data_IF_794183510405
#
_entry.id   IF_794183510405
#
_cell.length_a   1.000
_cell.length_b   1.000
_cell.length_c   1.000
_cell.angle_alpha   90.00
_cell.angle_beta   90.00
_cell.angle_gamma   90.00
#
_symmetry.space_group_name_H-M   'P 1'
#
loop_
_entity.id
_entity.type
_entity.pdbx_description
1 polymer ?
#
# COMPACT_ATOMS: atom_id res chain seq x y z
N UNK A 1 -61.46 13.84 -15.82
CA UNK A 1 -61.11 12.15 -15.95
C UNK A 1 -59.89 12.55 -16.72
N UNK A 2 -58.47 12.30 -15.57
CA UNK A 2 -57.93 11.83 -14.44
C UNK A 2 -56.44 12.02 -14.79
N UNK A 3 -55.79 12.93 -13.88
CA UNK A 3 -54.51 13.00 -13.82
C UNK A 3 -54.01 11.50 -13.87
N UNK A 4 -52.84 11.21 -14.70
CA UNK A 4 -52.25 10.53 -13.75
C UNK A 4 -51.02 10.73 -13.40
N UNK A 5 -50.87 10.41 -12.09
CA UNK A 5 -49.98 11.28 -11.47
C UNK A 5 -48.37 10.81 -11.62
N UNK A 6 -47.74 11.19 -12.35
CA UNK A 6 -46.39 10.29 -12.74
C UNK A 6 -45.14 11.19 -11.67
N UNK A 7 -45.78 10.48 -10.47
CA UNK A 7 -44.56 10.59 -9.22
C UNK A 7 -43.14 9.70 -9.69
N UNK A 8 -42.61 10.09 -10.17
CA UNK A 8 -40.81 9.74 -9.61
C UNK A 8 -40.91 9.29 -8.22
N UNK A 9 -41.50 8.42 -7.48
CA UNK A 9 -41.13 7.78 -6.28
C UNK A 9 -39.15 7.54 -6.07
N UNK A 10 -38.64 8.87 -5.81
CA UNK A 10 -37.59 8.94 -5.39
C UNK A 10 -36.95 8.21 -3.89
N UNK A 11 -36.66 6.90 -3.93
CA UNK A 11 -36.28 5.88 -3.05
C UNK A 11 -35.39 6.77 -2.44
N UNK A 12 -34.80 7.01 -1.01
CA UNK A 12 -33.30 7.43 -0.66
C UNK A 12 -32.61 6.31 -1.08
N UNK A 13 -31.12 6.37 -0.82
CA UNK A 13 -30.42 4.98 -0.47
C UNK A 13 -30.27 4.03 0.49
N UNK A 14 -30.52 5.12 1.94
CA UNK A 14 -30.78 4.39 3.10
C UNK A 14 -32.13 3.67 2.85
N UNK A 15 -33.25 4.27 2.68
CA UNK A 15 -34.51 3.04 2.45
C UNK A 15 -34.36 2.15 1.60
N UNK A 16 -33.50 2.35 0.33
CA UNK A 16 -32.92 1.38 -0.71
C UNK A 16 -32.52 0.33 0.05
N UNK A 17 -31.44 0.67 0.82
CA UNK A 17 -30.59 -0.40 2.00
C UNK A 17 -31.75 -1.41 3.02
N UNK A 18 -32.38 -0.46 2.99
CA UNK A 18 -33.34 -0.86 4.57
C UNK A 18 -34.20 -2.23 3.54
N UNK A 19 -35.12 -1.80 2.48
CA UNK A 19 -35.59 -2.70 1.67
C UNK A 19 -34.75 -3.64 1.48
N UNK A 20 -33.86 -4.01 1.13
CA UNK A 20 -32.82 -5.09 -0.12
C UNK A 20 -32.41 -5.73 1.64
N UNK A 21 -32.19 -5.13 2.62
CA UNK A 21 -32.07 -5.82 4.00
C UNK A 21 -33.62 -6.53 4.14
N UNK A 22 -34.22 -6.38 4.56
CA UNK A 22 -35.50 -6.92 4.64
C UNK A 22 -36.00 -8.26 3.58
N UNK A 23 -35.50 -8.01 2.40
CA UNK A 23 -35.88 -8.92 1.96
C UNK A 23 -34.44 -10.19 1.98
N UNK A 24 -33.00 -9.72 2.16
CA UNK A 24 -32.16 -10.38 2.63
C UNK A 24 -32.06 -11.73 3.29
N UNK A 25 -32.61 -10.73 4.61
CA UNK A 25 -32.56 -11.45 6.47
C UNK A 25 -33.16 -12.91 6.10
N UNK A 26 -34.42 -13.22 5.91
CA UNK A 26 -34.74 -13.90 5.82
C UNK A 26 -34.34 -15.39 4.93
N UNK A 27 -33.42 -14.81 3.90
CA UNK A 27 -32.49 -15.96 3.32
C UNK A 27 -31.27 -16.44 3.82
N UNK A 28 -30.79 -15.58 4.80
CA UNK A 28 -29.51 -15.81 5.56
C UNK A 28 -30.18 -16.82 7.02
N UNK A 29 -31.25 -16.65 7.43
CA UNK A 29 -31.75 -17.78 8.62
C UNK A 29 -31.88 -18.97 7.66
N UNK A 30 -32.39 -19.08 5.96
CA UNK A 30 -32.56 -20.12 5.29
C UNK A 30 -31.19 -21.25 4.94
N UNK A 31 -29.87 -20.14 4.47
CA UNK A 31 -29.24 -20.56 4.48
C UNK A 31 -27.81 -20.95 5.67
N UNK A 32 -28.51 -20.63 6.33
CA UNK A 32 -27.36 -21.32 7.66
C UNK A 32 -28.56 -22.15 8.25
N UNK A 33 -29.63 -22.38 8.35
CA UNK A 33 -30.89 -23.75 8.78
C UNK A 33 -30.70 -24.63 7.98
N UNK A 34 -30.92 -24.77 6.68
CA UNK A 34 -30.72 -25.77 5.83
C UNK A 34 -29.46 -25.96 4.99
N UNK A 35 -28.69 -25.77 5.69
CA UNK A 35 -27.01 -26.50 5.79
C UNK A 35 -27.00 -27.53 6.39
N UNK A 36 -27.69 -28.14 7.50
CA UNK A 36 -27.55 -29.17 7.89
C UNK A 36 -28.23 -30.34 7.78
N UNK A 37 -29.47 -29.72 6.79
CA UNK A 37 -30.82 -30.59 5.84
C UNK A 37 -30.23 -30.80 4.05
N UNK A 38 -29.44 -30.17 3.59
CA UNK A 38 -29.02 -30.20 2.19
C UNK A 38 -27.78 -31.80 2.21
N UNK A 39 -28.25 -32.71 0.79
CA UNK A 39 -27.21 -33.49 1.48
C UNK A 39 -25.96 -33.43 -0.05
N UNK A 40 -25.92 -32.05 -0.45
CA UNK A 40 -25.01 -31.17 -1.23
C UNK A 40 -24.65 -29.99 -0.29
N UNK A 41 -23.16 -30.25 0.51
CA UNK A 41 -22.37 -29.30 1.04
C UNK A 41 -22.41 -28.28 0.00
N UNK A 42 -21.81 -28.60 -0.86
CA UNK A 42 -21.58 -27.18 -2.09
C UNK A 42 -22.46 -26.27 -2.72
N UNK A 43 -23.60 -27.39 -2.55
CA UNK A 43 -24.79 -26.42 -2.72
C UNK A 43 -25.48 -24.56 -1.52
N UNK A 44 -25.05 -25.72 -0.53
CA UNK A 44 -25.23 -24.84 0.33
C UNK A 44 -24.14 -24.00 0.50
N UNK A 45 -23.03 -23.91 0.47
CA UNK A 45 -21.76 -22.96 0.53
C UNK A 45 -22.08 -22.26 -0.90
N UNK A 46 -22.76 -22.24 -1.73
CA UNK A 46 -22.57 -21.21 -2.79
C UNK A 46 -24.14 -20.48 -2.77
N UNK A 47 -25.41 -20.73 -2.22
CA UNK A 47 -25.91 -19.86 -1.73
C UNK A 47 -25.77 -18.99 -0.73
N UNK A 48 -25.08 -19.36 0.41
CA UNK A 48 -24.60 -18.44 1.06
C UNK A 48 -23.49 -17.52 0.40
N UNK A 49 -22.88 -17.98 -0.43
CA UNK A 49 -22.00 -17.19 -1.38
C UNK A 49 -22.58 -15.53 -2.04
N UNK A 50 -23.90 -16.36 -2.69
CA UNK A 50 -24.87 -15.52 -3.47
C UNK A 50 -25.31 -14.18 -2.17
N UNK A 51 -25.55 -14.79 -0.86
CA UNK A 51 -25.94 -14.16 0.04
C UNK A 51 -24.97 -12.76 0.93
N UNK A 52 -23.70 -13.53 0.37
CA UNK A 52 -22.55 -12.51 1.16
C UNK A 52 -22.28 -11.16 0.13
N UNK A 53 -22.49 -11.94 -1.05
CA UNK A 53 -22.48 -10.89 -1.82
C UNK A 53 -23.12 -9.63 -2.25
N UNK A 54 -24.57 -10.20 -1.95
CA UNK A 54 -25.41 -9.01 -2.06
C UNK A 54 -25.28 -8.22 -1.26
N UNK A 55 -25.06 -8.52 0.10
CA UNK A 55 -24.82 -7.85 1.33
C UNK A 55 -23.11 -6.84 1.20
N UNK A 56 -22.32 -7.35 0.80
CA UNK A 56 -21.01 -6.93 0.23
C UNK A 56 -21.25 -5.37 -0.88
N UNK A 57 -22.44 -6.05 -1.38
CA UNK A 57 -22.99 -4.68 -2.50
C UNK A 57 -23.38 -3.84 -1.90
N UNK A 58 -24.36 -3.81 -0.49
CA UNK A 58 -25.22 -3.03 0.42
C UNK A 58 -23.72 -2.03 0.94
N UNK A 59 -23.08 -2.63 1.45
CA UNK A 59 -21.93 -2.05 2.00
C UNK A 59 -21.27 -1.04 1.11
N UNK A 60 -20.82 -1.51 -0.25
CA UNK A 60 -20.58 -0.27 -1.12
C UNK A 60 -21.51 0.50 -1.15
N UNK A 61 -22.90 0.65 -0.95
CA UNK A 61 -24.27 1.69 -1.22
C UNK A 61 -24.29 2.57 -0.06
N UNK A 62 -23.91 1.57 1.23
CA UNK A 62 -24.42 2.56 2.46
C UNK A 62 -23.46 3.78 2.41
N UNK A 63 -23.91 4.91 3.12
CA UNK A 63 -23.09 6.10 3.82
C UNK A 63 -22.77 5.97 4.93
N UNK A 64 -22.36 6.96 5.78
CA UNK A 64 -21.37 7.29 7.15
C UNK A 64 -22.53 6.68 8.36
N UNK A 65 -23.77 5.84 7.82
CA UNK A 65 -24.84 5.67 9.05
C UNK A 65 -23.93 4.32 9.66
N UNK A 66 -23.64 4.80 10.87
CA UNK A 66 -22.91 3.65 11.71
C UNK A 66 -23.81 2.54 12.24
N UNK A 67 -25.12 2.90 12.56
CA UNK A 67 -26.38 1.57 12.96
C UNK A 67 -26.33 0.78 11.69
N UNK A 68 -26.62 1.15 10.29
CA UNK A 68 -26.77 0.36 9.29
C UNK A 68 -25.39 -0.46 8.67
N UNK A 69 -24.10 0.01 9.13
CA UNK A 69 -23.30 -0.70 9.32
C UNK A 69 -22.72 -1.77 10.06
N UNK A 70 -23.34 -1.21 11.46
CA UNK A 70 -22.97 -2.63 12.30
C UNK A 70 -24.16 -3.75 12.20
N UNK A 71 -25.33 -3.28 11.96
CA UNK A 71 -26.57 -4.67 11.34
C UNK A 71 -25.70 -4.86 9.86
N UNK A 72 -25.04 -4.27 9.04
CA UNK A 72 -24.83 -5.27 7.74
C UNK A 72 -23.25 -6.13 8.60
N UNK A 73 -22.34 -5.60 9.32
CA UNK A 73 -22.04 -6.39 9.89
C UNK A 73 -22.13 -7.73 10.38
N UNK A 74 -23.02 -7.79 11.40
CA UNK A 74 -23.60 -8.75 12.40
C UNK A 74 -24.40 -9.61 11.42
N UNK A 75 -25.15 -9.14 9.98
CA UNK A 75 -25.69 -9.84 9.04
C UNK A 75 -24.50 -11.00 8.25
N UNK A 76 -23.45 -10.38 8.00
CA UNK A 76 -22.19 -10.89 7.36
C UNK A 76 -21.79 -12.35 8.30
N UNK A 77 -21.73 -11.91 9.08
CA UNK A 77 -20.83 -12.82 10.82
C UNK A 77 -21.72 -13.76 10.35
N UNK A 78 -23.55 -13.62 10.58
CA UNK A 78 -24.05 -14.91 10.65
C UNK A 78 -24.40 -15.71 9.67
N UNK A 79 -23.81 -15.54 8.24
CA UNK A 79 -23.70 -16.40 7.24
C UNK A 79 -22.73 -17.70 7.26
N UNK A 80 -22.00 -17.64 8.36
CA UNK A 80 -21.02 -18.57 8.24
C UNK A 80 -20.08 -18.82 7.23
N UNK A 81 -20.09 -17.62 6.56
CA UNK A 81 -18.25 -17.81 5.31
C UNK A 81 -17.52 -17.18 6.66
N UNK A 82 -16.36 -18.09 6.48
CA UNK A 82 -15.01 -17.53 7.01
C UNK A 82 -14.37 -16.20 6.49
N UNK A 83 -14.46 -15.16 7.69
CA UNK A 83 -13.98 -13.84 7.09
C UNK A 83 -12.51 -13.55 6.92
N UNK A 84 -11.67 -14.85 6.70
CA UNK A 84 -10.48 -15.03 6.42
C UNK A 84 -10.40 -14.65 4.41
N UNK A 85 -11.83 -16.00 4.06
CA UNK A 85 -11.94 -16.06 2.69
C UNK A 85 -12.36 -14.45 2.26
N UNK A 86 -13.16 -13.83 3.00
CA UNK A 86 -13.91 -12.67 2.43
C UNK A 86 -12.74 -11.41 2.24
N UNK A 87 -11.89 -11.85 3.16
CA UNK A 87 -10.23 -10.35 2.60
C UNK A 87 -9.39 -11.08 2.00
N UNK A 88 -9.11 -12.64 2.01
CA UNK A 88 -8.32 -13.16 0.70
C UNK A 88 -8.59 -13.00 -0.69
N UNK A 89 -9.71 -12.19 -1.01
CA UNK A 89 -10.25 -12.34 -2.19
C UNK A 89 -9.43 -11.44 -3.11
N UNK A 90 -9.11 -10.29 -2.92
CA UNK A 90 -8.60 -9.06 -3.57
C UNK A 90 -7.06 -9.76 -3.93
N UNK A 91 -5.99 -10.25 -2.45
CA UNK A 91 -4.88 -10.80 -3.15
C UNK A 91 -4.97 -11.73 -3.76
N UNK A 92 -5.98 -12.99 -3.73
CA UNK A 92 -6.36 -14.15 -4.71
C UNK A 92 -6.46 -14.13 -6.08
N UNK A 93 -7.09 -12.92 -6.45
CA UNK A 93 -7.36 -12.33 -7.63
C UNK A 93 -6.13 -11.39 -8.50
N UNK A 94 -4.98 -10.79 -7.58
CA UNK A 94 -3.65 -10.37 -7.78
C UNK A 94 -3.08 -11.82 -8.60
N UNK A 95 -2.88 -12.53 -7.34
CA UNK A 95 -1.85 -13.90 -7.95
C UNK A 95 -2.97 -14.40 -9.32
N UNK A 96 -4.05 -14.87 -8.94
CA UNK A 96 -4.60 -15.21 -10.58
C UNK A 96 -4.47 -14.63 -11.65
N UNK A 97 -4.60 -13.17 -11.82
CA UNK A 97 -4.00 -12.48 -12.95
C UNK A 97 -2.45 -12.50 -13.15
N UNK A 98 -1.69 -12.23 -12.42
CA UNK A 98 -0.54 -12.45 -12.63
C UNK A 98 0.15 -13.71 -12.83
N UNK A 99 -0.70 -15.52 -12.41
CA UNK A 99 -0.15 -16.59 -13.11
C UNK A 99 -0.85 -16.90 -14.44
N UNK A 100 -1.81 -15.83 -14.62
CA UNK A 100 -2.57 -16.02 -15.82
C UNK A 100 -1.36 -15.59 -17.21
N UNK A 101 -0.94 -14.00 -16.83
CA UNK A 101 -0.02 -13.94 -17.54
C UNK A 101 1.08 -13.70 -17.62
N UNK A 102 1.61 -14.79 -16.54
CA UNK A 102 2.98 -15.23 -16.37
C UNK A 102 2.99 -16.97 -16.94
N UNK A 103 1.87 -17.77 -17.20
CA UNK A 103 1.89 -19.01 -17.76
C UNK A 103 1.23 -19.25 -19.37
N UNK A 104 -0.13 -18.25 -19.67
CA UNK A 104 -0.29 -18.11 -20.70
C UNK A 104 -0.01 -17.59 -21.73
N UNK A 105 0.01 -17.84 -23.32
CA UNK A 105 0.83 -16.88 -24.14
C UNK A 105 0.04 -15.52 -24.55
N UNK A 106 0.87 -14.61 -24.39
CA UNK A 106 -0.29 -13.38 -24.91
C UNK A 106 -0.48 -12.82 -25.72
N UNK A 107 -1.68 -12.44 -26.24
CA UNK A 107 -2.16 -11.80 -27.54
C UNK A 107 -1.86 -10.41 -27.25
N UNK A 108 -0.49 -10.12 -27.20
CA UNK A 108 0.04 -8.47 -27.41
C UNK A 108 -0.13 -8.69 -29.30
N UNK A 109 -1.68 -7.89 -29.16
CA UNK A 109 -1.75 -7.31 -30.52
C UNK A 109 -1.58 -5.91 -29.79
N UNK A 110 -0.56 -5.16 -30.41
CA UNK A 110 -0.22 -4.03 -30.10
C UNK A 110 -1.41 -2.64 -30.01
N UNK A 111 -1.63 -2.36 -28.61
CA UNK A 111 -2.59 -1.76 -27.88
C UNK A 111 -1.49 -1.24 -26.70
N UNK A 112 -1.21 -0.12 -26.65
CA UNK A 112 -0.80 0.31 -25.76
C UNK A 112 -1.65 1.00 -24.84
N UNK A 113 -2.22 0.03 -23.48
CA UNK A 113 -3.20 0.28 -22.80
C UNK A 113 -2.38 0.09 -21.15
N UNK A 114 -1.63 0.36 -20.78
CA UNK A 114 -1.49 1.04 -19.38
C UNK A 114 -2.34 1.61 -19.43
N UNK A 115 -2.85 1.63 -18.30
CA UNK A 115 -3.75 2.61 -17.68
C UNK A 115 -5.46 1.75 -17.86
N UNK A 116 -6.30 1.36 -17.25
CA UNK A 116 -7.75 1.51 -16.41
C UNK A 116 -7.87 0.37 -15.27
N UNK A 117 -7.05 1.00 -14.42
CA UNK A 117 -7.61 0.34 -12.78
C UNK A 117 -9.09 1.43 -12.36
N UNK A 118 -9.72 2.20 -13.20
CA UNK A 118 -10.02 3.15 -13.14
C UNK A 118 -11.50 3.59 -14.50
N UNK A 119 -12.06 2.70 -14.46
CA UNK A 119 -13.35 2.85 -15.59
C UNK A 119 -14.90 2.02 -14.98
N UNK A 120 -15.47 3.05 -14.24
CA UNK A 120 -16.74 2.68 -13.70
C UNK A 120 -17.70 1.62 -14.35
N UNK A 121 -17.35 1.02 -15.86
CA UNK A 121 -18.16 0.48 -16.89
C UNK A 121 -17.71 -0.72 -17.29
N UNK A 122 -18.20 -1.68 -16.00
CA UNK A 122 -18.19 -3.21 -16.51
C UNK A 122 -19.36 -3.60 -17.08
N UNK A 123 -19.23 -3.30 -18.64
CA UNK A 123 -20.25 -3.84 -19.63
C UNK A 123 -19.23 -3.62 -20.89
N UNK A 124 -18.49 -4.98 -20.94
CA UNK A 124 -18.70 -5.40 -22.49
C UNK A 124 -17.35 -6.04 -21.90
N UNK A 125 -16.89 -7.37 -21.62
CA UNK A 125 -15.73 -8.13 -22.12
C UNK A 125 -16.74 -9.03 -22.78
N UNK A 126 -16.17 -9.02 -24.54
CA UNK A 126 -16.36 -9.71 -25.20
C UNK A 126 -16.82 -11.07 -25.44
N UNK A 127 -17.68 -12.15 -25.76
CA UNK A 127 -18.03 -13.24 -26.21
C UNK A 127 -16.57 -13.49 -27.29
N UNK A 128 -15.74 -14.16 -27.29
CA UNK A 128 -15.29 -14.88 -28.06
C UNK A 128 -13.53 -15.61 -27.63
N UNK A 129 -13.26 -16.10 -26.41
CA UNK A 129 -12.17 -17.32 -26.25
C UNK A 129 -12.24 -18.78 -26.56
N UNK A 130 -11.64 -19.17 -27.45
CA UNK A 130 -11.33 -20.93 -27.59
C UNK A 130 -11.83 -21.54 -26.61
N UNK A 131 -12.12 -22.76 -26.84
CA UNK A 131 -12.64 -23.65 -25.97
C UNK A 131 -11.47 -24.33 -25.19
N UNK A 132 -9.80 -24.01 -26.04
CA UNK A 132 -8.16 -24.24 -25.16
C UNK A 132 -8.05 -23.49 -24.42
N UNK A 133 -8.65 -22.38 -24.64
CA UNK A 133 -8.05 -21.14 -23.61
C UNK A 133 -9.35 -21.51 -22.11
N UNK A 134 -10.60 -22.00 -22.34
CA UNK A 134 -11.31 -22.27 -21.07
C UNK A 134 -10.38 -23.13 -20.07
N UNK A 135 -9.64 -24.06 -20.85
CA UNK A 135 -9.30 -25.38 -19.74
C UNK A 135 -7.87 -24.77 -18.92
N UNK A 136 -7.19 -24.39 -19.82
CA UNK A 136 -5.52 -23.88 -18.93
C UNK A 136 -6.61 -22.41 -18.13
N UNK A 137 -7.43 -22.15 -18.57
CA UNK A 137 -7.63 -20.68 -17.10
C UNK A 137 -8.20 -21.45 -15.93
N UNK A 138 -8.77 -22.65 -16.18
CA UNK A 138 -9.93 -22.91 -15.14
C UNK A 138 -8.61 -23.77 -14.09
N UNK A 139 -7.50 -24.27 -14.93
CA UNK A 139 -6.84 -25.07 -14.34
C UNK A 139 -6.05 -24.42 -13.36
N UNK A 140 -5.88 -23.31 -13.80
CA UNK A 140 -4.92 -21.93 -13.11
C UNK A 140 -5.47 -21.71 -12.31
N UNK A 141 -6.95 -21.52 -12.28
CA UNK A 141 -7.61 -20.81 -11.06
C UNK A 141 -7.43 -21.81 -9.96
N UNK A 142 -7.97 -23.37 -10.66
CA UNK A 142 -8.16 -24.36 -9.32
C UNK A 142 -6.77 -24.35 -8.43
N UNK A 143 -5.78 -24.60 -9.07
CA UNK A 143 -4.44 -24.52 -8.64
C UNK A 143 -4.41 -23.26 -7.73
N UNK A 144 -4.30 -21.90 -8.07
CA UNK A 144 -4.68 -20.42 -7.41
C UNK A 144 -5.41 -21.11 -5.85
N UNK A 145 -6.70 -21.49 -6.26
CA UNK A 145 -7.79 -21.94 -5.45
C UNK A 145 -7.32 -22.93 -4.14
N UNK A 146 -6.54 -23.76 -4.58
CA UNK A 146 -6.06 -25.01 -3.38
C UNK A 146 -5.08 -24.30 -2.96
N UNK A 147 -4.11 -23.63 -3.55
CA UNK A 147 -3.18 -23.03 -2.51
C UNK A 147 -3.54 -21.93 -1.22
N UNK A 148 -4.67 -20.99 -1.73
CA UNK A 148 -5.24 -20.57 -0.73
C UNK A 148 -6.35 -21.08 0.12
N UNK A 149 -6.59 -22.43 -0.20
CA UNK A 149 -7.41 -23.08 0.73
C UNK A 149 -8.78 -22.61 0.37
N UNK A 150 -9.45 -22.16 -1.13
CA UNK A 150 -10.56 -21.50 -1.24
C UNK A 150 -11.09 -22.38 -1.96
N UNK A 151 -10.84 -23.63 -2.66
CA UNK A 151 -11.59 -24.88 -3.60
C UNK A 151 -12.54 -24.90 -2.83
N UNK A 152 -13.54 -24.93 -1.60
CA UNK A 152 -14.79 -25.29 -1.39
C UNK A 152 -15.61 -24.13 -1.88
N UNK A 153 -14.81 -22.71 -2.20
CA UNK A 153 -15.40 -21.52 -1.96
C UNK A 153 -15.71 -20.89 -3.49
N UNK A 154 -16.02 -22.07 -4.51
CA UNK A 154 -16.11 -21.90 -5.88
C UNK A 154 -16.34 -20.55 -6.50
N UNK A 155 -17.81 -19.95 -6.07
CA UNK A 155 -17.68 -19.12 -5.99
C UNK A 155 -17.37 -17.71 -5.97
N UNK A 156 -16.27 -17.72 -4.94
CA UNK A 156 -15.63 -16.70 -4.80
C UNK A 156 -14.87 -16.34 -5.89
N UNK A 157 -14.47 -17.51 -6.99
CA UNK A 157 -12.80 -18.40 -7.84
C UNK A 157 -13.37 -17.57 -9.32
N UNK A 158 -14.85 -17.54 -9.54
CA UNK A 158 -15.41 -17.90 -11.10
C UNK A 158 -15.04 -16.01 -11.29
N UNK A 159 -15.57 -15.70 -12.61
CA UNK A 159 -14.70 -14.34 -12.89
C UNK A 159 -16.41 -14.15 -13.98
N UNK A 160 -17.10 -15.35 -14.67
CA UNK A 160 -18.14 -15.33 -15.19
C UNK A 160 -19.38 -16.35 -15.07
N UNK A 161 -20.36 -15.86 -15.61
CA UNK A 161 -21.51 -16.23 -15.70
C UNK A 161 -22.20 -15.65 -14.71
N UNK A 162 -24.01 -15.61 -15.06
CA UNK A 162 -24.83 -14.82 -14.16
C UNK A 162 -25.00 -14.76 -12.52
N UNK A 163 -25.34 -16.23 -11.82
CA UNK A 163 -25.13 -16.30 -11.00
C UNK A 163 -23.74 -16.00 -10.11
N UNK A 164 -22.67 -15.56 -10.79
CA UNK A 164 -21.23 -14.90 -10.70
C UNK A 164 -21.30 -13.78 -11.21
N UNK A 165 -22.42 -12.22 -11.59
CA UNK A 165 -22.98 -11.21 -11.81
C UNK A 165 -22.53 -10.76 -10.74
N UNK A 166 -22.93 -10.74 -9.65
CA UNK A 166 -22.71 -10.10 -8.15
C UNK A 166 -21.66 -10.41 -7.80
N UNK A 167 -20.64 -11.62 -8.37
CA UNK A 167 -19.40 -12.27 -8.05
C UNK A 167 -18.13 -10.91 -8.21
N UNK A 168 -18.14 -9.78 -9.53
CA UNK A 168 -17.98 -8.92 -9.31
C UNK A 168 -17.45 -8.13 -8.50
N UNK A 169 -16.96 -8.22 -7.54
CA UNK A 169 -16.71 -7.97 -6.14
C UNK A 169 -16.57 -6.40 -5.89
N UNK A 170 -17.29 -5.48 -5.66
CA UNK A 170 -17.02 -4.42 -5.38
C UNK A 170 -15.83 -3.98 -4.21
N UNK A 171 -14.01 -3.74 -4.77
CA UNK A 171 -13.46 -3.63 -3.57
C UNK A 171 -13.75 -2.96 -2.31
N UNK A 172 -14.54 -1.87 -2.85
CA UNK A 172 -15.24 -1.18 -2.42
C UNK A 172 -16.06 -1.35 -1.34
N UNK A 173 -17.05 -1.88 -1.43
CA UNK A 173 -18.12 -2.81 -0.55
C UNK A 173 -17.22 -4.04 0.64
N UNK A 174 -16.14 -4.81 -0.16
CA UNK A 174 -15.15 -5.16 0.93
C UNK A 174 -14.03 -4.30 1.86
N UNK A 175 -13.92 -3.20 1.05
CA UNK A 175 -13.00 -2.40 1.98
C UNK A 175 -13.89 -1.71 2.98
N UNK A 176 -15.38 -1.19 2.68
CA UNK A 176 -16.28 -0.76 4.02
C UNK A 176 -16.82 -2.10 4.79
N UNK A 177 -16.86 -2.86 4.44
CA UNK A 177 -17.46 -3.92 5.42
C UNK A 177 -15.95 -4.08 6.08
N UNK A 178 -14.80 -3.96 5.68
CA UNK A 178 -13.36 -4.11 6.64
C UNK A 178 -13.44 -2.97 7.90
N UNK A 179 -13.32 -1.69 7.16
CA UNK A 179 -13.36 -0.29 7.37
C UNK A 179 -14.36 -1.18 8.65
N UNK A 180 -15.47 -0.82 8.46
CA UNK A 180 -17.25 -1.24 9.32
C UNK A 180 -16.83 -2.64 10.21
N UNK A 181 -16.04 -3.75 10.19
CA UNK A 181 -15.83 -4.33 11.21
C UNK A 181 -14.81 -4.57 12.19
N UNK A 182 -13.99 -3.47 11.83
CA UNK A 182 -12.68 -3.78 12.84
C UNK A 182 -13.06 -1.88 13.64
N UNK A 183 -13.99 -1.09 12.91
CA UNK A 183 -13.75 0.10 13.89
C UNK A 183 -15.17 0.21 14.51
N UNK A 184 -16.36 -0.74 14.06
CA UNK A 184 -17.29 -0.89 15.09
C UNK A 184 -17.24 -1.40 16.47
N UNK A 185 -17.50 -0.67 17.56
CA UNK A 185 -17.74 -0.74 18.57
C UNK A 185 -18.00 -2.20 19.72
N UNK A 186 -18.86 -2.58 18.72
CA UNK A 186 -19.45 -3.97 19.35
C UNK A 186 -18.65 -5.23 18.98
N UNK A 187 -18.17 -5.04 17.76
CA UNK A 187 -17.44 -5.96 17.01
C UNK A 187 -15.07 -6.05 17.42
N UNK A 188 -15.08 -4.80 16.54
CA UNK A 188 -13.99 -4.70 16.80
C UNK A 188 -12.82 -5.12 15.77
N UNK A 189 -11.62 -5.74 16.36
CA UNK A 189 -10.80 -6.22 15.59
C UNK A 189 -10.69 -7.80 16.21
N UNK A 190 -11.54 -7.93 17.49
CA UNK A 190 -11.99 -9.21 18.60
C UNK A 190 -12.72 -10.43 17.20
N UNK A 191 -12.86 -9.86 16.43
CA UNK A 191 -13.75 -10.93 15.18
C UNK A 191 -12.75 -11.53 14.46
N UNK A 192 -11.66 -10.85 14.18
CA UNK A 192 -10.94 -11.80 13.60
C UNK A 192 -10.03 -13.05 14.09
N UNK A 193 -10.16 -14.41 13.48
CA UNK A 193 -10.17 -16.17 14.43
C UNK A 193 -8.31 -15.56 14.80
N UNK A 194 -7.65 -15.60 15.58
CA UNK A 194 -6.95 -15.71 16.42
C UNK A 194 -5.38 -16.57 15.85
N UNK A 195 -6.42 -18.07 15.13
CA UNK A 195 -5.63 -18.94 14.44
C UNK A 195 -4.64 -17.69 12.69
N UNK A 196 -5.33 -17.06 12.72
CA UNK A 196 -4.52 -16.28 11.40
C UNK A 196 -3.41 -15.18 12.05
N UNK A 197 -2.51 -15.36 11.45
CA UNK A 197 -1.52 -14.17 12.14
C UNK A 197 -1.61 -12.72 12.02
N UNK A 198 -1.64 -12.27 13.17
CA UNK A 198 -1.84 -10.21 12.72
C UNK A 198 -0.72 -9.91 11.34
N UNK A 199 -0.10 -10.30 11.27
CA UNK A 199 0.91 -10.12 9.56
C UNK A 199 0.21 -10.91 8.24
N UNK A 200 -0.78 -12.01 7.79
CA UNK A 200 -1.54 -12.23 7.47
C UNK A 200 -2.91 -11.26 7.41
N UNK A 201 -3.27 -11.04 8.44
CA UNK A 201 -4.49 -9.92 8.30
C UNK A 201 -3.90 -8.59 7.74
N UNK A 202 -2.89 -8.13 8.20
CA UNK A 202 -2.41 -6.64 7.46
C UNK A 202 -1.78 -7.44 5.99
N UNK A 203 -1.53 -8.53 5.88
CA UNK A 203 -1.28 -8.39 4.39
C UNK A 203 -2.50 -8.40 2.98
N UNK A 204 -3.57 -9.41 4.10
CA UNK A 204 -5.07 -9.05 3.12
C UNK A 204 -5.47 -7.68 2.91
N UNK A 205 -5.62 -6.88 3.99
CA UNK A 205 -6.49 -5.89 4.78
C UNK A 205 -5.38 -4.46 3.53
N UNK A 206 -4.48 -4.43 3.68
CA UNK A 206 -3.60 -3.55 3.12
C UNK A 206 -3.63 -3.62 1.54
N UNK A 207 -4.28 -4.69 1.26
CA UNK A 207 -4.68 -4.36 -0.40
C UNK A 207 -5.86 -3.46 -0.46
N UNK A 208 -7.08 -3.74 0.25
CA UNK A 208 -8.32 -2.84 0.12
C UNK A 208 -7.63 -1.34 0.87
N UNK A 209 -7.10 -1.55 1.94
CA UNK A 209 -6.67 0.15 2.18
C UNK A 209 -5.85 0.86 1.00
N UNK A 210 -5.21 0.35 0.23
CA UNK A 210 -4.18 0.43 -0.75
C UNK A 210 -5.29 1.11 -1.88
N UNK A 211 -6.73 0.58 -2.16
CA UNK A 211 -6.96 0.38 -2.90
C UNK A 211 -7.96 1.78 -2.78
N UNK A 212 -8.63 2.02 -1.74
CA UNK A 212 -9.24 3.09 -0.33
C UNK A 212 -8.62 4.37 -0.60
N UNK A 213 -7.20 4.82 -0.21
CA UNK A 213 -6.55 5.72 -0.12
C UNK A 213 -6.15 6.57 -1.74
N UNK A 214 -6.12 5.33 -2.76
CA UNK A 214 -6.07 5.75 -3.97
C UNK A 214 -7.14 6.04 -4.48
N UNK A 215 -8.55 5.62 -3.96
CA UNK A 215 -10.00 6.69 -4.77
C UNK A 215 -10.00 8.22 -4.17
N UNK A 216 -10.78 8.40 -5.36
CA UNK A 216 -10.93 9.96 -5.70
C UNK A 216 -11.95 11.10 -4.51
N UNK A 217 -12.43 9.89 -3.44
CA UNK A 217 -13.77 10.26 -2.69
C UNK A 217 -12.30 10.38 -1.40
N UNK A 218 -12.41 11.87 -1.03
CA UNK A 218 -11.45 12.22 0.20
C UNK A 218 -11.68 11.67 1.63
N UNK A 219 -13.46 11.03 1.57
CA UNK A 219 -14.10 9.85 3.12
C UNK A 219 -13.42 8.78 2.40
N UNK A 220 -13.13 8.10 1.65
CA UNK A 220 -12.45 6.62 1.53
C UNK A 220 -11.01 6.81 1.42
N UNK A 221 -10.23 8.07 1.38
CA UNK A 221 -9.12 7.50 1.24
C UNK A 221 -8.88 7.30 2.62
N UNK A 222 -9.56 8.49 4.19
CA UNK A 222 -8.93 8.18 4.94
C UNK A 222 -9.99 6.74 5.49
N UNK A 223 -10.96 6.21 5.33
CA UNK A 223 -10.96 5.19 5.83
C UNK A 223 -10.09 4.42 5.27
N UNK A 224 -9.71 4.27 4.30
CA UNK A 224 -8.00 3.08 4.02
C UNK A 224 -6.78 3.50 5.03
N UNK A 225 -6.84 4.92 5.36
CA UNK A 225 -5.99 5.10 6.52
C UNK A 225 -6.15 4.60 8.05
N UNK A 226 -7.19 4.72 8.22
CA UNK A 226 -7.79 4.40 9.73
C UNK A 226 -7.96 2.86 9.69
N UNK A 227 -8.10 2.27 8.72
CA UNK A 227 -7.98 0.52 8.44
C UNK A 227 -6.43 0.52 8.71
N UNK A 228 -5.76 0.56 8.20
CA UNK A 228 -4.45 0.57 8.24
C UNK A 228 -3.72 1.00 9.73
N UNK A 229 -4.36 2.07 10.30
CA UNK A 229 -4.12 2.11 11.88
C UNK A 229 -4.22 1.20 12.53
N UNK A 230 -5.57 0.75 12.91
CA UNK A 230 -5.90 -0.57 13.41
C UNK A 230 -6.20 -1.37 13.34
N UNK A 231 -5.22 -1.95 11.92
CA UNK A 231 -4.57 -3.55 11.79
C UNK A 231 -3.31 -2.84 11.58
N UNK A 232 -2.60 -2.22 12.32
CA UNK A 232 -1.10 -2.08 12.62
C UNK A 232 -0.88 -2.00 14.03
N UNK A 233 -1.68 -1.59 14.70
CA UNK A 233 -2.48 -1.61 15.98
C UNK A 233 -1.97 -2.99 17.15
N UNK A 234 -2.81 -4.13 15.85
CA UNK A 234 -2.51 -5.53 16.80
C UNK A 234 -0.99 -6.32 16.18
N UNK A 235 -0.24 -5.80 15.56
CA UNK A 235 1.03 -6.18 14.46
C UNK A 235 2.65 -6.20 15.67
N UNK A 236 2.86 -6.78 15.91
CA UNK A 236 4.17 -6.55 16.59
C UNK A 236 5.03 -5.63 15.74
N UNK A 237 5.85 -4.30 16.58
CA UNK A 237 6.89 -3.99 15.99
C UNK A 237 8.21 -4.73 15.54
N UNK A 238 8.89 -4.33 14.48
CA UNK A 238 10.09 -5.01 13.44
C UNK A 238 10.02 -6.31 13.44
N UNK A 239 8.98 -7.14 13.65
CA UNK A 239 8.80 -8.32 13.38
C UNK A 239 8.38 -9.08 11.95
N UNK A 240 7.73 -8.06 10.95
CA UNK A 240 7.33 -8.24 9.50
C UNK A 240 8.63 -8.23 8.90
N UNK A 241 8.63 -9.43 8.83
CA UNK A 241 9.90 -10.20 7.39
C UNK A 241 9.94 -10.07 5.81
N UNK A 242 10.20 -9.18 5.17
CA UNK A 242 9.97 -9.03 3.68
C UNK A 242 11.27 -9.59 3.26
N UNK A 243 10.84 -10.40 2.33
CA UNK A 243 12.16 -10.89 1.12
C UNK A 243 12.13 -9.86 0.45
N UNK A 244 12.62 -8.55 0.49
CA UNK A 244 12.95 -7.46 -0.43
C UNK A 244 14.59 -7.44 -0.63
N UNK A 245 14.14 -8.07 -2.10
CA UNK A 245 15.23 -8.58 -3.06
C UNK A 245 16.61 -7.96 -2.90
N UNK A 246 17.78 -8.91 -2.53
CA UNK A 246 18.68 -8.05 -1.29
C UNK A 246 19.77 -8.05 -3.15
N UNK A 247 19.69 -7.43 -4.06
CA UNK A 247 20.27 -7.05 -5.38
C UNK A 247 20.26 -8.42 -5.92
N UNK A 248 20.02 -8.52 -7.44
CA UNK A 248 19.70 -9.39 -8.56
C UNK A 248 18.79 -10.40 -8.71
N UNK A 249 18.59 -10.59 -9.64
CA UNK A 249 19.18 -10.49 -11.32
C UNK A 249 17.81 -10.20 -12.36
N UNK A 250 18.54 -9.28 -13.06
CA UNK A 250 18.37 -9.18 -14.29
C UNK A 250 19.02 -10.52 -15.08
N UNK A 251 18.28 -11.45 -14.86
CA UNK A 251 18.14 -12.60 -16.28
C UNK A 251 16.93 -13.90 -15.13
N UNK A 252 15.51 -14.12 -15.51
CA UNK A 252 15.45 -15.32 -15.56
C UNK A 252 14.41 -15.20 -16.79
N UNK A 253 15.08 -15.59 -18.08
CA UNK A 253 14.39 -15.65 -19.24
C UNK A 253 14.04 -17.58 -19.39
N UNK A 254 13.54 -17.54 -18.31
CA UNK A 254 13.12 -19.29 -18.25
C UNK A 254 11.56 -19.51 -17.74
N UNK A 255 11.03 -19.84 -17.92
CA UNK A 255 9.61 -20.20 -17.63
C UNK A 255 9.20 -20.79 -16.38
N UNK A 256 9.16 -19.92 -15.65
CA UNK A 256 8.36 -20.38 -14.28
C UNK A 256 7.32 -20.86 -14.26
N UNK A 257 7.93 -22.43 -13.23
CA UNK A 257 6.33 -23.17 -13.22
C UNK A 257 5.36 -22.77 -12.44
N UNK A 258 4.14 -23.21 -12.86
CA UNK A 258 3.15 -22.21 -11.64
C UNK A 258 3.80 -22.49 -9.92
N UNK A 259 3.97 -23.37 -9.49
CA UNK A 259 4.63 -23.50 -7.99
C UNK A 259 5.68 -22.11 -8.12
N UNK A 260 6.61 -21.81 -8.95
CA UNK A 260 7.44 -21.13 -8.70
C UNK A 260 6.93 -19.90 -8.87
N UNK A 261 5.43 -19.59 -9.69
CA UNK A 261 5.09 -17.90 -10.09
C UNK A 261 4.44 -17.79 -8.79
N UNK A 262 2.90 -18.62 -8.11
CA UNK A 262 2.58 -18.73 -6.90
C UNK A 262 3.69 -18.39 -5.54
N UNK A 263 4.76 -19.11 -5.56
CA UNK A 263 6.05 -18.71 -4.40
C UNK A 263 6.42 -17.42 -4.68
N UNK A 264 6.32 -16.74 -6.04
CA UNK A 264 6.99 -15.61 -6.21
C UNK A 264 6.10 -14.24 -5.62
N UNK A 265 4.73 -14.72 -6.50
CA UNK A 265 3.83 -13.82 -5.74
C UNK A 265 3.63 -13.57 -4.40
N UNK A 266 3.59 -14.42 -2.86
CA UNK A 266 3.52 -14.16 -1.80
C UNK A 266 4.86 -13.97 -1.23
N UNK A 267 6.24 -13.60 -2.04
CA UNK A 267 7.31 -13.19 -1.91
C UNK A 267 7.33 -11.56 -2.18
N UNK A 268 6.35 -11.47 -2.95
CA UNK A 268 6.66 -9.86 -3.69
C UNK A 268 6.49 -8.46 -2.66
N UNK A 269 7.08 -7.73 -2.63
CA UNK A 269 6.83 -6.68 -2.14
C UNK A 269 5.58 -5.66 -2.34
N UNK A 270 4.48 -6.22 -1.11
CA UNK A 270 3.66 -5.41 -1.14
C UNK A 270 3.78 -4.39 -0.33
N UNK A 271 4.76 -3.59 0.11
CA UNK A 271 5.22 -3.13 1.08
C UNK A 271 5.05 -1.87 0.50
N UNK A 272 6.23 -1.65 -0.28
CA UNK A 272 6.87 -0.42 -1.29
C UNK A 272 5.39 0.40 -2.31
N UNK A 273 4.72 0.02 -2.74
CA UNK A 273 3.60 0.26 -3.38
C UNK A 273 2.60 0.70 -2.44
N UNK A 274 2.14 0.27 -1.55
CA UNK A 274 1.30 0.94 -0.25
C UNK A 274 1.96 1.97 0.75
N UNK A 275 3.33 1.83 0.68
CA UNK A 275 3.76 3.10 0.93
C UNK A 275 4.36 4.57 0.25
N UNK A 276 4.18 3.95 -1.01
CA UNK A 276 3.65 4.86 -1.80
C UNK A 276 2.65 5.33 -2.15
N UNK A 277 1.45 4.73 -1.99
CA UNK A 277 0.36 5.56 -2.11
C UNK A 277 -0.31 6.41 -0.98
N UNK A 278 0.45 5.87 0.41
CA UNK A 278 0.52 6.76 1.73
C UNK A 278 1.17 7.50 1.53
N UNK A 279 2.65 7.87 1.12
CA UNK A 279 3.51 9.27 0.96
C UNK A 279 3.00 9.96 0.08
N UNK A 280 1.91 9.82 -0.92
CA UNK A 280 1.38 10.36 -2.00
C UNK A 280 0.05 11.25 -1.51
N UNK A 281 -0.55 10.29 -0.48
CA UNK A 281 -1.82 10.93 0.37
C UNK A 281 -1.05 12.12 1.17
N UNK A 282 0.17 12.12 1.94
CA UNK A 282 0.28 12.80 2.27
C UNK A 282 0.88 14.18 1.71
N UNK A 283 0.64 14.23 0.72
CA UNK A 283 1.13 15.03 -0.57
C UNK A 283 -0.33 16.02 -0.65
N UNK A 284 -1.21 15.13 -1.23
CA UNK A 284 -2.17 15.76 -1.90
C UNK A 284 -3.22 15.87 -1.18
N UNK A 285 -3.59 15.37 0.13
CA UNK A 285 -4.41 15.56 1.48
C UNK A 285 -4.47 17.38 1.76
N UNK A 286 -5.55 18.36 1.55
CA UNK A 286 -5.34 19.43 1.78
C UNK A 286 -5.69 19.91 2.74
N UNK A 287 -6.17 19.17 4.04
CA UNK A 287 -6.01 19.65 5.42
C UNK A 287 -4.80 19.51 6.07
N UNK A 288 -4.05 19.88 7.24
CA UNK A 288 -3.20 19.85 7.53
C UNK A 288 -2.85 18.59 8.74
N UNK A 289 -4.37 18.70 9.16
CA UNK A 289 -4.54 17.53 10.21
C UNK A 289 -4.68 16.07 9.68
N UNK A 290 -4.80 15.77 8.51
CA UNK A 290 -5.35 14.94 7.30
C UNK A 290 -3.39 13.98 7.25
N UNK A 291 -2.86 15.26 6.65
CA UNK A 291 -1.64 15.07 5.91
C UNK A 291 -0.81 14.56 7.84
N UNK A 292 -1.08 14.68 8.81
CA UNK A 292 -0.25 14.68 10.24
C UNK A 292 -1.27 13.33 10.44
N UNK A 293 -2.21 13.23 10.01
CA UNK A 293 -2.69 11.68 10.54
C UNK A 293 -2.11 10.64 9.64
N UNK A 294 -1.80 11.16 8.22
CA UNK A 294 -1.40 10.14 7.54
C UNK A 294 -0.19 9.78 7.85
N UNK A 295 0.89 11.17 7.98
CA UNK A 295 2.17 10.95 8.53
C UNK A 295 2.34 9.81 9.92
N UNK A 296 1.19 10.01 10.65
CA UNK A 296 1.10 8.80 11.83
C UNK A 296 1.47 7.38 11.42
N UNK A 297 -0.02 7.05 10.73
CA UNK A 297 -0.07 5.66 10.30
C UNK A 297 1.06 5.39 9.01
N UNK A 298 1.88 5.89 8.44
CA UNK A 298 3.00 5.58 7.91
C UNK A 298 4.05 5.23 8.86
N UNK A 299 4.41 6.31 9.49
CA UNK A 299 5.48 6.12 11.43
C UNK A 299 4.81 4.23 11.58
N UNK A 300 3.79 4.17 11.87
CA UNK A 300 3.24 2.68 12.48
C UNK A 300 3.07 1.68 11.49
N UNK A 301 2.69 1.96 10.56
CA UNK A 301 3.44 0.44 9.57
C UNK A 301 5.07 0.38 9.47
N UNK A 302 5.49 1.35 8.84
CA UNK A 302 7.02 1.43 8.90
C UNK A 302 7.80 0.72 10.15
N UNK A 303 6.87 0.86 11.43
CA UNK A 303 7.44 0.11 12.66
C UNK A 303 7.31 -1.33 12.76
N UNK A 304 6.48 -1.92 11.58
CA UNK A 304 5.99 -3.16 12.29
C UNK A 304 7.35 -4.22 11.13
N UNK A 305 7.71 -3.20 10.10
CA UNK A 305 8.79 -4.12 9.33
C UNK A 305 10.41 -4.10 10.14
N UNK A 306 10.96 -5.35 10.06
CA UNK A 306 12.29 -5.61 10.67
C UNK A 306 13.05 -4.88 10.03
N UNK A 307 13.91 -4.43 10.47
CA UNK A 307 15.29 -3.33 10.67
C UNK A 307 15.73 -3.59 9.73
N UNK A 308 16.29 -4.73 9.15
CA UNK A 308 17.12 -4.99 7.97
C UNK A 308 16.22 -4.65 6.83
N UNK A 309 15.18 -5.26 6.71
CA UNK A 309 13.91 -5.36 5.80
C UNK A 309 13.90 -3.65 5.38
N UNK A 310 13.06 -3.07 5.94
CA UNK A 310 13.42 -1.66 5.92
C UNK A 310 14.07 -0.45 5.14
N UNK A 311 15.05 -1.29 5.91
CA UNK A 311 16.27 -0.65 5.17
C UNK A 311 16.00 -0.35 3.76
N UNK A 312 16.28 -1.82 3.28
CA UNK A 312 15.96 -2.14 1.47
C UNK A 312 15.03 -1.67 1.27
N UNK A 313 13.36 -1.64 1.61
CA UNK A 313 12.58 -0.56 0.95
C UNK A 313 12.91 0.81 0.92
N UNK A 314 12.88 0.77 2.11
CA UNK A 314 13.18 2.63 2.42
C UNK A 314 14.09 3.36 1.26
N UNK A 315 14.92 2.81 0.74
CA UNK A 315 16.30 2.68 -0.03
C UNK A 315 15.78 2.77 -1.03
N UNK A 316 15.08 1.89 -1.88
CA UNK A 316 14.66 1.85 -3.00
C UNK A 316 13.31 3.69 -3.09
N UNK A 317 12.61 3.32 -2.50
CA UNK A 317 11.74 4.34 -1.54
C UNK A 317 12.54 6.09 -1.86
N UNK A 318 13.15 6.07 -1.03
CA UNK A 318 13.98 7.49 -1.06
C UNK A 318 14.60 7.37 -2.20
N UNK A 319 15.33 7.24 -3.05
CA UNK A 319 16.05 7.12 -4.10
C UNK A 319 14.78 7.45 -5.58
N UNK A 320 14.00 6.97 -5.76
CA UNK A 320 12.87 7.23 -6.34
C UNK A 320 11.60 8.01 -6.17
N UNK A 321 11.37 8.58 -4.65
CA UNK A 321 10.93 9.85 -4.47
C UNK A 321 10.94 11.22 -5.35
N UNK A 322 9.78 11.57 -5.85
CA UNK A 322 9.84 13.11 -6.44
C UNK A 322 9.35 13.81 -5.71
N UNK A 323 9.23 13.86 -4.19
CA UNK A 323 8.70 15.45 -3.32
C UNK A 323 10.06 14.74 -2.19
N UNK A 324 10.97 16.06 -2.01
CA UNK A 324 12.55 16.09 -1.40
C UNK A 324 11.65 16.09 0.45
N UNK A 325 10.83 16.66 0.69
CA UNK A 325 10.24 16.65 2.02
C UNK A 325 9.79 15.43 2.24
N UNK A 326 9.35 14.78 1.29
CA UNK A 326 8.82 12.95 1.78
C UNK A 326 10.43 12.11 2.04
N UNK A 327 10.81 12.33 0.71
CA UNK A 327 11.86 11.55 0.98
C UNK A 327 12.87 12.08 2.13
N UNK A 328 12.77 13.17 2.48
CA UNK A 328 13.21 13.69 4.50
C UNK A 328 13.18 12.62 4.99
N UNK A 329 11.15 12.85 5.22
CA UNK A 329 10.51 11.83 6.38
C UNK A 329 11.23 10.40 6.14
N UNK A 330 11.43 9.97 4.89
CA UNK A 330 11.75 8.27 5.23
C UNK A 330 13.51 7.98 5.14
N UNK A 331 14.08 9.41 5.17
CA UNK A 331 15.44 9.27 5.63
C UNK A 331 15.59 9.64 6.72
N UNK A 332 14.75 10.05 7.26
CA UNK A 332 14.63 10.44 9.18
C UNK A 332 14.33 8.63 9.46
N UNK A 333 13.49 7.88 9.23
CA UNK A 333 13.40 6.50 9.40
C UNK A 333 14.71 5.66 9.45
N UNK A 334 15.44 5.84 8.39
CA UNK A 334 16.58 5.03 8.17
C UNK A 334 18.08 5.55 9.25
N UNK A 335 17.71 6.98 9.42
CA UNK A 335 18.37 8.07 10.77
C UNK A 335 18.38 7.13 11.82
N UNK A 336 17.10 7.10 12.21
CA UNK A 336 16.53 6.47 13.62
C UNK A 336 17.35 5.22 13.95
N UNK A 337 17.20 3.99 13.02
CA UNK A 337 17.21 2.87 12.62
C UNK A 337 19.05 2.40 12.90
N UNK A 338 19.68 3.40 11.78
CA UNK A 338 21.09 3.95 12.18
C UNK A 338 21.43 3.88 13.48
N UNK A 339 21.15 5.21 14.31
CA UNK A 339 21.46 5.26 15.69
C UNK A 339 20.80 4.28 16.63
N UNK A 340 19.47 3.65 16.43
CA UNK A 340 19.62 2.68 17.18
C UNK A 340 20.41 0.83 16.80
N UNK A 341 20.96 0.92 15.84
CA UNK A 341 21.79 -0.39 15.18
C UNK A 341 23.07 -0.05 16.00
N UNK A 342 23.25 1.09 15.93
CA UNK A 342 24.78 1.50 16.90
C UNK A 342 24.72 1.65 17.93
N UNK A 343 23.87 1.94 18.62
CA UNK A 343 23.33 1.68 20.23
C UNK A 343 23.12 0.34 20.87
N UNK A 344 22.52 -0.39 20.01
CA UNK A 344 22.22 -1.81 20.43
C UNK A 344 23.87 -2.43 20.63
N UNK A 345 23.68 -3.29 21.49
CA UNK A 345 25.14 -4.42 22.22
C UNK A 345 24.97 -5.01 21.58
N UNK A 346 24.01 -5.86 20.66
CA UNK A 346 23.92 -6.86 19.87
C UNK A 346 25.09 -6.30 18.14
N UNK A 347 25.73 -6.81 18.03
CA UNK A 347 26.90 -6.42 16.67
C UNK A 347 26.33 -7.63 15.83
N UNK A 348 24.86 -7.13 15.64
CA UNK A 348 25.19 -7.65 13.81
C UNK A 348 25.75 -7.43 12.77
N UNK A 349 27.17 -7.70 12.42
CA UNK A 349 27.66 -7.75 11.70
C UNK A 349 26.95 -7.55 10.52
N UNK A 350 25.99 -7.56 9.48
CA UNK A 350 25.04 -8.23 8.41
C UNK A 350 24.67 -6.95 8.62
N UNK A 351 24.23 -6.23 9.62
CA UNK A 351 23.49 -5.10 9.42
C UNK A 351 23.49 -3.68 8.56
N UNK A 352 22.69 -3.56 7.38
CA UNK A 352 22.84 -2.18 6.34
C UNK A 352 23.60 -1.25 7.28
N UNK A 353 23.01 -1.11 8.24
CA UNK A 353 23.48 -0.18 8.85
C UNK A 353 24.87 0.32 9.71
N UNK A 354 26.07 -0.78 9.13
CA UNK A 354 26.90 -1.16 10.01
C UNK A 354 27.85 -1.73 8.63
N UNK A 355 27.69 -1.58 7.08
CA UNK A 355 28.37 -2.09 6.31
C UNK A 355 27.97 -0.43 5.05
N UNK A 356 28.83 -0.74 3.92
CA UNK A 356 28.91 -0.26 2.94
C UNK A 356 27.78 0.27 2.69
N UNK A 357 26.28 -0.02 2.68
CA UNK A 357 25.10 0.00 2.16
C UNK A 357 24.73 1.51 2.55
N UNK A 358 24.59 1.85 4.07
CA UNK A 358 24.22 3.17 4.08
C UNK A 358 24.71 4.08 2.90
N UNK A 359 26.58 4.22 3.05
CA UNK A 359 26.92 5.32 2.66
C UNK A 359 26.85 5.27 1.09
N UNK A 360 26.38 3.96 0.62
CA UNK A 360 25.47 4.16 -1.25
C UNK A 360 24.31 4.67 -0.97
N UNK A 361 23.38 4.32 -0.08
CA UNK A 361 22.06 5.48 -0.33
C UNK A 361 22.52 6.81 -0.10
N UNK A 362 23.52 6.97 0.48
CA UNK A 362 24.00 8.30 1.24
C UNK A 362 24.45 9.05 -0.13
N UNK A 363 25.16 8.21 -0.85
CA UNK A 363 25.56 8.49 -2.30
C UNK A 363 24.81 8.79 -3.06
N UNK A 364 23.92 8.08 -3.70
CA UNK A 364 23.01 8.08 -4.62
C UNK A 364 22.01 8.72 -4.31
N UNK A 365 21.52 9.18 -2.90
CA UNK A 365 20.65 10.10 -2.99
C UNK A 365 21.23 11.52 -2.86
N UNK A 366 21.83 11.41 -2.57
CA UNK A 366 22.87 12.91 -2.40
C UNK A 366 23.49 13.09 -4.13
N UNK A 367 23.74 12.17 -5.04
CA UNK A 367 23.96 12.84 -6.68
C UNK A 367 22.51 13.10 -6.93
N UNK A 368 21.68 12.03 -7.26
CA UNK A 368 20.05 12.75 -7.94
C UNK A 368 19.72 14.12 -7.10
N UNK A 369 19.86 14.09 -5.59
CA UNK A 369 19.78 15.44 -5.19
C UNK A 369 20.13 16.66 -6.27
N UNK A 370 22.22 16.48 -5.91
CA UNK A 370 22.74 17.39 -6.63
C UNK A 370 22.34 17.85 -8.42
N UNK A 371 21.48 16.98 -8.62
CA UNK A 371 20.75 16.81 -9.96
C UNK A 371 19.65 17.98 -10.52
N UNK A 372 18.80 17.63 -8.94
CA UNK A 372 17.07 18.30 -9.02
C UNK A 372 17.71 19.84 -8.51
N UNK A 373 16.11 20.59 -8.47
CA UNK A 373 16.21 21.71 -7.68
C UNK A 373 16.24 21.53 -6.25
N UNK A 374 17.07 22.08 -6.20
CA UNK A 374 17.59 22.23 -4.56
C UNK A 374 16.85 22.77 -3.59
N UNK A 375 15.76 23.75 -3.72
CA UNK A 375 15.22 24.17 -3.41
C UNK A 375 13.54 23.29 -2.87
N UNK A 376 13.71 22.34 -3.61
CA UNK A 376 12.42 21.40 -3.24
C UNK A 376 13.34 20.39 -2.56
N UNK A 377 14.85 20.13 -2.38
CA UNK A 377 15.12 18.94 -2.22
C UNK A 377 16.44 19.52 -1.01
N UNK A 378 15.49 20.40 -0.54
CA UNK A 378 16.83 21.20 0.77
C UNK A 378 16.55 20.13 1.81
N UNK A 379 15.18 19.93 2.19
CA UNK A 379 15.22 18.96 3.29
C UNK A 379 15.43 17.20 3.27
N UNK A 380 15.58 17.28 2.32
CA UNK A 380 16.18 15.63 1.85
C UNK A 380 17.84 15.97 1.94
N UNK A 381 18.29 17.04 1.53
CA UNK A 381 20.38 17.35 1.81
C UNK A 381 20.18 17.26 3.01
N UNK A 382 19.49 18.41 3.45
CA UNK A 382 19.54 18.52 4.98
C UNK A 382 19.58 16.92 6.29
N UNK A 383 18.61 16.14 5.79
CA UNK A 383 18.56 15.06 6.47
C UNK A 383 19.63 13.97 6.38
N UNK A 384 19.99 14.08 4.95
CA UNK A 384 21.02 13.22 4.53
C UNK A 384 22.29 13.74 4.80
N UNK A 385 22.80 14.90 4.78
CA UNK A 385 23.73 15.55 5.58
C UNK A 385 24.09 15.53 7.38
N UNK A 386 22.72 15.49 8.17
CA UNK A 386 22.34 14.91 9.43
C UNK A 386 22.97 13.08 9.34
N UNK A 387 22.36 12.15 9.03
CA UNK A 387 22.80 10.95 8.48
C UNK A 387 24.45 11.10 8.49
N UNK A 388 25.25 11.70 7.64
CA UNK A 388 26.66 11.59 6.89
C UNK A 388 27.48 12.18 8.13
N UNK A 389 26.77 13.23 8.68
CA UNK A 389 27.48 13.50 10.44
C UNK A 389 27.55 12.73 11.18
N UNK A 390 26.39 11.65 11.20
CA UNK A 390 26.63 10.80 12.17
C UNK A 390 27.31 9.69 12.18
N UNK A 391 27.41 9.35 11.08
CA UNK A 391 28.30 8.17 10.61
C UNK A 391 30.14 8.76 10.71
N UNK A 392 30.45 9.74 10.19
CA UNK A 392 31.80 10.31 10.16
C UNK A 392 31.95 10.75 12.04
N UNK A 393 31.16 10.99 12.53
CA UNK A 393 31.10 10.82 14.31
C UNK A 393 31.09 9.84 14.54
N UNK A 394 29.98 8.96 14.52
CA UNK A 394 30.08 7.02 15.40
C UNK A 394 31.08 5.81 14.97
N UNK A 395 31.52 6.16 13.45
CA UNK A 395 31.95 4.82 12.86
C UNK A 395 33.82 4.90 13.03
N UNK A 396 34.25 4.98 14.04
CA UNK A 396 35.58 5.41 14.41
C UNK A 396 36.40 4.24 13.63
N UNK A 397 35.74 3.09 13.78
CA UNK A 397 36.68 1.76 13.34
C UNK A 397 36.50 1.65 11.27
N UNK A 398 35.78 2.45 11.34
CA UNK A 398 35.45 2.25 9.42
C UNK A 398 34.76 1.46 8.95
N UNK A 399 33.77 0.89 9.84
CA UNK A 399 32.80 -0.39 9.75
C UNK A 399 32.15 0.21 8.46
N UNK A 400 31.77 1.33 8.47
CA UNK A 400 30.59 1.75 7.07
C UNK A 400 31.37 1.94 5.77
N UNK A 401 32.54 1.75 5.86
CA UNK A 401 33.62 2.34 4.71
C UNK A 401 34.02 3.59 4.82
N UNK A 402 32.95 4.61 5.45
CA UNK A 402 32.69 6.16 4.98
C UNK A 402 33.60 6.92 4.73
N UNK A 403 34.73 6.24 5.47
CA UNK A 403 36.70 7.11 6.01
C UNK A 403 37.40 6.11 4.61
N UNK A 404 36.80 5.48 4.11
CA UNK A 404 37.68 4.91 2.82
C UNK A 404 37.77 6.02 1.79
N UNK A 405 38.76 6.18 0.82
CA UNK A 405 39.61 6.72 -0.01
C UNK A 405 38.27 6.98 -1.10
N UNK A 406 37.71 6.22 -1.28
CA UNK A 406 36.87 5.94 -2.66
C UNK A 406 35.39 6.81 -2.03
N UNK A 407 34.97 6.17 -1.10
CA UNK A 407 33.47 6.58 -0.88
C UNK A 407 33.34 8.47 0.51
N UNK A 408 34.50 8.66 0.62
CA UNK A 408 34.73 9.84 1.16
C UNK A 408 34.75 10.72 -0.03
N UNK A 409 35.94 10.34 -1.03
CA UNK A 409 36.01 11.34 -2.01
C UNK A 409 34.74 11.52 -3.02
N UNK A 410 33.87 10.38 -2.99
CA UNK A 410 32.71 10.15 -3.89
C UNK A 410 31.54 10.98 -3.04
N UNK A 411 31.29 11.34 -1.64
CA UNK A 411 30.42 12.10 -0.82
C UNK A 411 30.84 13.49 -0.99
N UNK A 412 32.28 13.74 -0.99
CA UNK A 412 32.55 15.35 -1.18
C UNK A 412 32.53 15.47 -1.86
N UNK A 413 32.62 15.21 -3.47
CA UNK A 413 32.91 15.88 -4.50
C UNK A 413 31.41 16.21 -4.87
N UNK A 414 30.22 15.24 -4.35
CA UNK A 414 28.98 15.82 -4.58
C UNK A 414 28.20 16.44 -3.53
N UNK A 415 28.79 16.88 -2.29
CA UNK A 415 28.48 17.71 -1.42
C UNK A 415 29.50 19.21 -1.66
N UNK A 416 30.28 19.11 -2.33
CA UNK A 416 30.95 20.13 -3.14
C UNK A 416 30.07 20.83 -4.45
N UNK A 417 29.41 19.83 -5.18
CA UNK A 417 28.44 20.00 -6.30
C UNK A 417 27.34 20.57 -6.20
N UNK A 418 26.68 20.58 -4.61
CA UNK A 418 25.56 21.20 -4.08
C UNK A 418 26.00 22.42 -3.35
N UNK A 419 26.82 22.62 -2.96
CA UNK A 419 27.52 23.98 -2.39
C UNK A 419 27.99 24.80 -3.71
N UNK A 420 28.53 24.65 -4.55
CA UNK A 420 28.62 25.63 -5.60
C UNK A 420 27.15 25.50 -6.26
N UNK A 421 26.36 24.88 -6.93
CA UNK A 421 24.95 25.20 -7.26
C UNK A 421 23.93 25.89 -6.16
N UNK A 422 23.93 25.91 -4.64
CA UNK A 422 23.46 26.43 -3.75
C UNK A 422 23.71 27.96 -3.54
N UNK A 423 25.18 28.20 -3.95
CA UNK A 423 25.99 29.33 -3.64
C UNK A 423 25.02 30.83 -4.94
N UNK A 424 25.14 30.26 -5.89
CA UNK A 424 24.75 30.68 -7.06
C UNK A 424 23.18 30.99 -7.09
N UNK A 425 22.92 30.43 -6.32
CA UNK A 425 21.28 30.57 -6.26
C UNK A 425 20.66 31.54 -5.59
N UNK A 426 21.83 31.26 -3.85
CA UNK A 426 21.61 32.48 -2.85
C UNK A 426 22.26 33.76 -3.63
N UNK A 427 22.91 33.80 -4.42
CA UNK A 427 23.93 35.15 -5.28
C UNK A 427 22.91 35.61 -5.96
N UNK A 428 21.69 34.55 -7.18
CA UNK A 428 20.62 34.84 -7.84
C UNK A 428 19.53 35.44 -7.03
N UNK A 429 19.39 35.21 -5.79
CA UNK A 429 17.85 35.61 -4.92
C UNK A 429 18.15 37.14 -4.31
N UNK A 430 19.58 36.94 -4.29
CA UNK A 430 20.40 38.28 -3.42
C UNK A 430 20.08 39.56 -4.20
N UNK A 431 20.92 39.30 -5.71
CA UNK A 431 20.78 40.00 -6.36
C UNK A 431 19.38 40.70 -7.10
N UNK A 432 18.48 39.50 -7.23
CA UNK A 432 17.13 40.31 -8.13
C UNK A 432 16.24 40.68 -6.98
N UNK A 433 16.45 41.22 -5.68
CA UNK A 433 15.58 41.59 -4.83
C UNK A 433 15.20 42.97 -4.74
N UNK A 434 15.27 43.23 -6.36
CA UNK A 434 15.15 45.25 -6.25
C UNK A 434 13.40 45.57 -6.09
N UNK A 435 12.60 44.75 -6.60
CA UNK A 435 11.06 45.10 -6.56
C UNK A 435 9.97 44.18 -6.61
N UNK A 436 9.61 43.07 -5.61
CA UNK A 436 8.64 42.60 -5.12
C UNK A 436 8.14 42.35 -4.08
N UNK A 437 7.20 42.06 -3.74
CA UNK A 437 6.29 41.62 -2.96
C UNK A 437 6.71 39.68 -2.42
N UNK A 438 6.95 39.45 -1.62
CA UNK A 438 6.51 38.01 -1.49
C UNK A 438 7.35 37.51 0.13
N UNK A 439 6.55 37.31 1.13
CA UNK A 439 7.17 36.40 2.57
C UNK A 439 7.33 35.33 2.77
N UNK A 440 7.23 34.31 1.19
CA UNK A 440 7.25 33.63 0.73
C UNK A 440 8.98 33.50 0.40
N UNK A 441 9.61 34.17 -0.71
CA UNK A 441 10.65 34.64 -0.75
C UNK A 441 11.98 34.82 -0.06
N UNK A 442 11.19 35.02 0.98
CA UNK A 442 11.93 35.05 2.33
C UNK A 442 12.34 34.18 3.22
N UNK A 443 11.69 33.34 3.62
CA UNK A 443 11.49 31.88 3.71
C UNK A 443 12.38 31.21 3.01
N UNK A 444 11.98 30.98 1.83
CA UNK A 444 13.30 30.20 1.15
C UNK A 444 14.63 30.54 1.27
N UNK A 445 14.76 31.74 1.45
CA UNK A 445 16.48 32.22 1.33
C UNK A 445 16.77 31.73 3.02
N UNK A 446 15.80 31.58 3.78
CA UNK A 446 16.80 31.33 5.48
C UNK A 446 16.81 30.19 5.55
N UNK A 447 15.92 29.57 4.33
CA UNK A 447 16.23 27.57 4.83
C UNK A 447 17.75 27.53 3.78
N UNK A 448 17.85 28.49 2.30
CA UNK A 448 19.29 28.13 1.88
C UNK A 448 20.26 28.66 2.60
N UNK A 449 20.37 29.34 3.46
CA UNK A 449 21.73 29.40 4.33
C UNK A 449 21.51 28.62 5.12
N UNK A 450 20.54 28.54 5.89
CA UNK A 450 20.57 27.03 7.05
C UNK A 450 21.37 25.72 6.12
N UNK A 451 21.12 25.55 5.48
CA UNK A 451 21.93 24.66 4.51
C UNK A 451 22.83 24.47 3.90
N UNK A 452 23.04 26.09 3.76
CA UNK A 452 24.46 26.47 3.45
C UNK A 452 25.78 26.03 4.59
N UNK A 453 25.19 26.44 5.54
CA UNK A 453 26.32 26.47 7.00
C UNK A 453 26.28 25.16 7.05
N UNK A 454 25.33 24.00 7.17
CA UNK A 454 24.84 22.96 7.40
C UNK A 454 25.97 21.76 6.26
N UNK A 455 26.31 22.38 4.68
CA UNK A 455 26.51 21.80 4.06
C UNK A 455 28.06 22.09 4.39
N UNK A 456 28.77 23.42 4.58
CA UNK A 456 29.89 23.36 5.22
C UNK A 456 30.33 22.92 6.09
N UNK A 457 29.80 22.90 7.09
CA UNK A 457 30.34 22.05 8.67
C UNK A 457 30.13 20.76 8.17
N UNK A 458 29.62 20.40 7.10
CA UNK A 458 29.70 18.59 6.85
C UNK A 458 30.73 18.17 5.59
N UNK A 459 31.25 19.39 4.99
CA UNK A 459 32.28 19.41 4.14
C UNK A 459 33.72 19.14 4.94
N UNK A 460 33.76 20.28 6.35
CA UNK A 460 35.02 19.99 7.33
C UNK A 460 35.06 18.72 7.62
N UNK A 461 33.70 17.94 7.81
CA UNK A 461 34.40 16.78 8.62
C UNK A 461 34.58 15.63 7.82
N UNK A 462 34.37 15.93 6.15
CA UNK A 462 35.08 15.42 5.35
C UNK A 462 36.53 14.99 5.08
N UNK A 463 37.02 16.26 5.55
CA UNK A 463 38.57 16.79 5.38
C UNK A 463 39.35 16.06 6.41
#
# INVERSE_FOLDING_TARGET
>A
MSDVDSREFTISTQEGVDLCLQFIEPLIHSTVLVADALDDEQEAVSQRGVVIAALLYLFAKVSKDSEIKSRLVAKVLLCGVEIHVILATLRFREELIECRRALLPSYESDSEAESELDSDDDEGLSEHTGEFESEDTQWITEQVAKAWGLTKYRYFLQTSGQEYSFTAWSYRGIGNFVHAMITDEQHGVNVMPAAVSPFSWLFHIAAYAHYMIHSKDHQERLCGLEVLRVICDVCPNDKLTLDAERGRDENNDTSLSFRQQAASFRKRDWMSPLIQVITNAMVAFPEVNDRSSTLAVLKELVSKIAVTDRFWILRDLIIKCPYGNVAAVLVDFVRNDAVQSWSSSETNSQSPFKTTEICLLLQDTLTKSAERDLVLHADLVASCLSLVRFLYIRDKDNTTGIQTKTTNHGIRDVLTRISKRLQLKIEESTSGRSNADSQSVENDFTHLMILEASLSSTLELCN
#
